data_IF_175537881163
#
_entry.id   IF_175537881163
#
_cell.length_a   1.000
_cell.length_b   1.000
_cell.length_c   1.000
_cell.angle_alpha   90.00
_cell.angle_beta   90.00
_cell.angle_gamma   90.00
#
_symmetry.space_group_name_H-M   'P 1'
#
loop_
_entity.id
_entity.type
_entity.pdbx_description
1 polymer ?
#
# COMPACT_ATOMS: atom_id res chain seq x y z
N UNK A 1 -13.69 2.31 4.35
CA UNK A 1 -12.81 3.49 4.42
C UNK A 1 -12.11 3.33 2.80
N UNK A 2 -11.55 2.19 2.08
CA UNK A 2 -10.42 2.41 1.05
C UNK A 2 -11.56 3.31 0.58
N UNK A 3 -12.37 3.43 -0.32
CA UNK A 3 -13.67 3.75 -1.70
C UNK A 3 -13.23 5.43 -0.80
N UNK A 4 -13.35 6.06 0.54
CA UNK A 4 -13.64 7.23 0.60
C UNK A 4 -11.87 7.60 0.14
N UNK A 5 -10.93 7.24 0.56
CA UNK A 5 -9.22 7.51 0.41
C UNK A 5 -8.93 7.93 -1.04
N UNK A 6 -9.66 6.42 -1.86
CA UNK A 6 -9.49 6.70 -3.44
C UNK A 6 -9.98 7.79 -3.88
N UNK A 7 -11.47 8.56 -3.51
CA UNK A 7 -12.31 9.57 -3.61
C UNK A 7 -11.07 11.31 -2.99
N UNK A 8 -10.78 10.94 -2.02
CA UNK A 8 -9.92 12.10 -1.83
C UNK A 8 -8.58 11.95 -2.73
N UNK A 9 -7.74 10.99 -3.24
CA UNK A 9 -7.02 11.39 -3.97
C UNK A 9 -7.15 11.35 -5.55
N UNK A 10 -8.17 10.26 -5.79
CA UNK A 10 -8.74 11.46 -6.82
C UNK A 10 -8.72 12.66 -7.11
N UNK A 11 -9.59 13.36 -6.17
CA UNK A 11 -10.03 14.59 -6.17
C UNK A 11 -8.70 15.60 -5.95
N UNK A 12 -7.74 15.10 -4.73
CA UNK A 12 -6.51 15.93 -4.82
C UNK A 12 -5.79 15.84 -6.44
N UNK A 13 -5.53 14.58 -6.80
CA UNK A 13 -4.94 14.37 -8.35
C UNK A 13 -5.52 15.32 -9.01
N UNK A 14 -6.54 15.05 -9.27
CA UNK A 14 -7.92 16.26 -10.38
C UNK A 14 -7.23 17.85 -10.11
N UNK A 15 -6.87 18.10 -8.91
CA UNK A 15 -6.48 19.52 -8.32
C UNK A 15 -4.93 19.88 -8.21
N UNK A 16 -4.34 18.70 -8.59
CA UNK A 16 -2.70 18.83 -8.59
C UNK A 16 -2.65 19.06 -7.45
N UNK A 17 -2.85 18.82 -6.05
CA UNK A 17 -2.33 18.76 -5.16
C UNK A 17 -2.16 17.26 -4.39
N UNK A 18 -0.88 17.57 -3.75
CA UNK A 18 -0.42 16.17 -2.93
C UNK A 18 -1.32 15.93 -2.26
N UNK A 19 -1.24 14.23 -1.65
CA UNK A 19 -2.04 13.88 -0.58
C UNK A 19 -0.74 13.00 0.43
N UNK A 20 -0.78 13.45 1.33
CA UNK A 20 -0.56 12.47 2.53
C UNK A 20 -1.18 11.60 3.39
N UNK A 21 -1.45 10.78 3.62
CA UNK A 21 -1.71 10.13 4.73
C UNK A 21 -0.52 9.59 6.07
N UNK A 22 -1.38 9.78 7.35
CA UNK A 22 -1.17 9.59 8.55
C UNK A 22 -2.16 8.44 9.56
N UNK A 23 -0.92 8.36 10.29
CA UNK A 23 -2.27 7.51 11.75
C UNK A 23 -1.46 5.77 11.30
N UNK A 24 -1.82 4.92 12.37
CA UNK A 24 -1.97 3.31 12.20
C UNK A 24 -1.38 2.95 10.61
N UNK A 25 -2.61 3.31 9.60
CA UNK A 25 -2.68 2.48 8.60
C UNK A 25 -1.50 2.85 7.61
N UNK A 26 -1.05 4.15 8.28
CA UNK A 26 0.36 4.50 7.11
C UNK A 26 1.59 3.76 7.29
N UNK A 27 1.55 3.37 8.99
CA UNK A 27 2.96 2.31 9.10
C UNK A 27 2.73 0.92 9.18
N UNK A 28 1.62 0.83 8.14
CA UNK A 28 1.21 -0.99 8.07
C UNK A 28 1.69 -1.37 6.91
N UNK A 29 2.32 -2.31 6.79
CA UNK A 29 3.21 -2.44 5.49
C UNK A 29 1.90 -3.63 4.82
N UNK A 30 0.87 -3.92 5.25
CA UNK A 30 -0.10 -4.20 4.04
C UNK A 30 -1.21 -3.35 3.47
N UNK A 31 -1.19 -2.36 3.77
CA UNK A 31 -1.77 -1.25 3.53
C UNK A 31 -1.15 -0.44 2.35
N UNK A 32 0.43 -0.57 2.62
CA UNK A 32 1.31 0.34 1.97
C UNK A 32 1.05 0.36 0.23
N UNK A 33 0.82 -1.11 -0.17
CA UNK A 33 0.80 -1.36 -2.06
C UNK A 33 -0.74 -0.27 -2.34
N UNK A 34 -1.47 -0.44 -1.61
CA UNK A 34 -2.91 -0.23 -1.28
C UNK A 34 -2.86 1.63 -2.06
N UNK A 35 -2.23 2.03 -1.10
CA UNK A 35 -1.97 4.03 -0.69
C UNK A 35 -1.20 3.67 -1.56
N UNK A 36 0.17 3.30 -2.36
CA UNK A 36 0.78 4.07 -3.21
C UNK A 36 0.35 3.54 -4.59
N UNK A 37 -0.58 2.60 -4.39
CA UNK A 37 -1.50 2.38 -5.70
C UNK A 37 -2.90 3.73 -6.07
N UNK A 38 -3.26 3.89 -4.48
CA UNK A 38 -4.29 5.14 -4.67
C UNK A 38 -2.94 6.69 -5.17
N UNK A 39 -2.34 6.83 -4.91
CA UNK A 39 -1.31 7.73 -5.07
C UNK A 39 -1.19 8.75 -4.36
N UNK A 40 -0.93 8.44 -2.84
CA UNK A 40 -0.31 8.85 -2.00
C UNK A 40 1.11 8.95 -1.54
N UNK A 41 1.35 10.47 -2.32
CA UNK A 41 2.76 10.56 -1.66
C UNK A 41 3.73 10.92 -0.73
N UNK A 42 3.14 10.71 0.31
CA UNK A 42 3.69 10.86 1.64
C UNK A 42 2.84 10.07 2.64
N UNK A 43 3.70 9.31 3.19
CA UNK A 43 3.49 8.66 4.47
C UNK A 43 3.78 9.20 5.79
N UNK A 44 3.25 9.60 7.18
CA UNK A 44 3.56 9.95 7.92
C UNK A 44 3.26 8.52 8.82
N UNK A 45 4.46 8.01 9.97
CA UNK A 45 4.07 7.25 10.88
C UNK A 45 4.94 7.01 11.81
N UNK A 46 4.75 6.48 12.92
CA UNK A 46 5.98 6.54 14.30
C UNK A 46 7.47 6.15 13.82
N UNK A 47 8.67 6.14 14.23
CA UNK A 47 9.70 5.93 13.97
C UNK A 47 10.25 4.64 14.19
N UNK A 48 9.52 3.82 14.55
CA UNK A 48 9.76 2.24 14.59
C UNK A 48 9.24 1.59 13.35
N UNK A 49 8.29 2.25 12.80
CA UNK A 49 7.52 1.44 11.11
C UNK A 49 8.39 2.27 9.75
N UNK A 50 8.74 3.11 9.86
CA UNK A 50 9.78 3.66 8.76
C UNK A 50 10.44 2.68 8.45
N UNK A 51 11.33 1.76 8.73
CA UNK A 51 12.29 1.13 7.80
C UNK A 51 11.80 -0.04 7.15
N UNK A 52 10.47 -0.62 8.17
CA UNK A 52 9.65 -1.69 7.10
C UNK A 52 8.97 -1.23 6.11
N UNK A 53 8.56 -0.35 5.81
CA UNK A 53 7.69 0.50 5.04
C UNK A 53 8.72 0.97 3.98
N UNK A 54 9.74 1.75 4.20
CA UNK A 54 10.68 2.22 3.40
C UNK A 54 11.35 1.43 2.51
N UNK A 55 11.80 0.13 3.33
CA UNK A 55 12.01 -1.27 2.64
C UNK A 55 11.05 -2.06 1.47
N UNK A 56 9.65 -2.08 2.01
CA UNK A 56 8.65 -2.52 1.20
C UNK A 56 8.54 -1.63 -0.23
N UNK A 57 8.49 -0.41 0.10
CA UNK A 57 8.60 0.85 -0.90
C UNK A 57 9.16 0.30 -2.07
N UNK A 58 10.53 -0.24 -1.93
CA UNK A 58 11.64 -0.30 -2.87
C UNK A 58 11.31 -1.92 -3.31
N UNK A 59 10.73 -2.41 -2.59
CA UNK A 59 10.45 -3.82 -3.57
C UNK A 59 9.38 -3.70 -4.08
N UNK A 60 8.55 -2.88 -4.26
CA UNK A 60 6.88 -2.87 -5.30
C UNK A 60 7.38 -1.47 -6.68
N UNK A 61 6.49 -2.30 -7.46
CA UNK A 61 6.40 -1.33 -8.88
C UNK A 61 5.42 -0.49 -8.44
N UNK A 62 5.37 0.71 -8.85
CA UNK A 62 3.91 2.03 -8.56
C UNK A 62 3.15 0.86 -9.72
N UNK A 63 3.28 0.28 -10.82
CA UNK A 63 2.60 -0.41 -11.75
C UNK A 63 1.70 -1.37 -10.93
N UNK A 64 2.50 -2.17 -10.48
CA UNK A 64 1.93 -3.31 -9.40
C UNK A 64 0.86 -2.75 -8.23
N UNK A 65 1.00 -1.84 -7.72
CA UNK A 65 0.58 -1.19 -6.91
C UNK A 65 -1.05 -0.97 -7.47
N UNK A 66 -0.85 0.08 -8.88
CA UNK A 66 -1.75 0.40 -9.07
C UNK A 66 -3.34 -1.07 -9.70
N UNK A 67 -2.19 -2.17 -9.78
CA UNK A 67 -3.49 -3.13 -10.97
C UNK A 67 -3.65 -3.83 -9.11
N UNK A 68 -3.11 -3.81 -8.24
CA UNK A 68 -3.67 -4.25 -6.98
C UNK A 68 -4.72 -3.43 -6.60
N UNK A 69 -4.54 -1.92 -6.83
CA UNK A 69 -5.58 -1.32 -6.13
C UNK A 69 -6.77 -1.47 -7.28
N UNK A 70 -6.86 -1.99 -8.20
CA UNK A 70 -7.64 -2.09 -8.99
C UNK A 70 -9.01 -3.14 -8.95
N UNK A 71 -8.03 -4.37 -8.27
CA UNK A 71 -8.70 -5.70 -8.15
C UNK A 71 -9.31 -5.09 -6.13
N UNK A 72 -8.64 -4.41 -5.69
CA UNK A 72 -8.88 -4.52 -4.13
C UNK A 72 -10.09 -3.61 -4.12
N UNK A 73 -10.48 -2.41 -5.50
CA UNK A 73 -12.21 -1.93 -5.66
C UNK A 73 -12.92 -2.24 -5.74
N UNK A 74 -12.57 -3.72 -6.40
CA UNK A 74 -13.84 -4.33 -7.27
C UNK A 74 -14.31 -5.20 -5.75
N UNK A 75 -13.44 -5.97 -4.72
CA UNK A 75 -13.89 -6.27 -3.53
C UNK A 75 -14.89 -5.98 -3.01
N UNK A 76 -16.17 -6.47 -3.01
CA UNK A 76 -17.45 -5.98 -2.28
C UNK A 76 -17.47 -5.99 -0.56
N UNK A 77 -16.68 -7.09 0.20
CA UNK A 77 -16.20 -7.10 1.12
C UNK A 77 -15.19 -7.12 1.96
N UNK A 78 -14.63 -6.52 3.13
CA UNK A 78 -13.51 -6.53 3.93
C UNK A 78 -12.21 -7.79 3.33
N UNK A 79 -13.26 -8.91 4.12
CA UNK A 79 -12.20 -9.85 3.91
C UNK A 79 -11.73 -10.85 2.74
N UNK A 80 -12.70 -10.24 1.53
CA UNK A 80 -12.38 -10.47 0.04
C UNK A 80 -11.24 -9.30 -0.69
N UNK A 81 -11.12 -8.45 0.31
CA UNK A 81 -9.92 -7.36 0.00
C UNK A 81 -9.18 -7.19 1.32
N UNK A 82 -8.81 -8.04 2.10
CA UNK A 82 -7.63 -8.49 2.45
C UNK A 82 -7.22 -9.81 2.10
N UNK A 83 -7.98 -10.60 1.70
CA UNK A 83 -7.12 -11.58 1.23
C UNK A 83 -6.32 -11.43 -0.19
N UNK A 84 -6.79 -10.25 -0.97
CA UNK A 84 -6.22 -9.66 -2.09
C UNK A 84 -4.81 -9.08 -1.72
N UNK A 85 -4.96 -8.36 -0.98
CA UNK A 85 -3.66 -7.35 -0.29
C UNK A 85 -2.50 -8.27 0.16
N UNK A 86 -3.15 -9.44 1.07
CA UNK A 86 -1.89 -10.74 1.95
C UNK A 86 -1.83 -11.32 0.71
N UNK A 87 -2.61 -11.75 -0.36
CA UNK A 87 -2.19 -12.80 -1.60
C UNK A 87 -0.82 -11.86 -2.09
N UNK A 88 -0.80 -10.94 -2.49
CA UNK A 88 0.09 -9.62 -2.94
C UNK A 88 1.52 -9.63 -2.16
N UNK A 89 1.10 -9.52 -0.89
CA UNK A 89 1.95 -9.38 -0.02
C UNK A 89 2.94 -10.69 -0.15
N UNK A 90 2.43 -12.04 0.09
CA UNK A 90 2.88 -13.42 0.05
C UNK A 90 3.99 -13.09 -1.12
N UNK A 91 3.51 -13.23 -2.46
CA UNK A 91 4.13 -13.31 -3.19
C UNK A 91 4.81 -12.48 -3.18
N UNK A 92 5.36 -11.11 -2.65
CA UNK A 92 6.22 -10.19 -2.45
C UNK A 92 7.44 -10.70 -1.87
N UNK A 93 7.02 -11.02 -0.37
CA UNK A 93 7.59 -11.73 0.58
C UNK A 93 8.76 -12.60 0.45
N UNK A 94 7.64 -13.62 -0.33
CA UNK A 94 8.64 -14.83 -1.28
C UNK A 94 9.71 -14.51 -2.06
N UNK A 95 9.36 -13.49 -2.74
CA UNK A 95 10.63 -12.93 -3.35
C UNK A 95 11.64 -12.33 -2.87
N UNK A 96 11.50 -11.88 -1.92
CA UNK A 96 12.28 -10.92 -1.02
C UNK A 96 13.17 -12.22 -0.13
N UNK A 97 12.70 -12.70 0.74
CA UNK A 97 13.25 -13.82 1.43
C UNK A 97 13.82 -14.72 0.60
N UNK A 98 13.78 -15.40 -0.95
CA UNK A 98 14.48 -15.92 -1.58
C UNK A 98 15.69 -15.10 -2.27
N UNK A 99 15.73 -14.45 -2.01
CA UNK A 99 16.75 -13.29 -2.50
C UNK A 99 17.47 -12.89 -1.43
N UNK A 100 17.14 -12.83 -0.37
CA UNK A 100 17.62 -11.92 0.65
C UNK A 100 18.21 -12.29 2.00
N UNK A 101 17.42 -13.93 2.08
CA UNK A 101 17.10 -14.42 3.38
C UNK A 101 16.41 -13.85 4.57
N UNK A 102 16.25 -14.63 5.68
CA UNK A 102 14.79 -14.08 6.34
C UNK A 102 15.17 -13.19 7.42
N UNK A 103 14.15 -12.12 7.34
CA UNK A 103 14.18 -11.14 8.27
C UNK A 103 14.67 -11.32 10.06
N UNK A 104 15.46 -11.35 10.27
CA UNK A 104 16.00 -11.31 11.81
C UNK A 104 15.53 -9.84 12.42
#
# INVERSE_FOLDING_TARGET
>A
VLRCLQMVAKAAKAAGIPVSICGEMAGDTEFTPVLLGMGFAQLSMNAGSIPKVKRLIREVRQAECSALLAEVMQCTTAQEAERQVHAFMAAKVSFANSIIGPLG
#
